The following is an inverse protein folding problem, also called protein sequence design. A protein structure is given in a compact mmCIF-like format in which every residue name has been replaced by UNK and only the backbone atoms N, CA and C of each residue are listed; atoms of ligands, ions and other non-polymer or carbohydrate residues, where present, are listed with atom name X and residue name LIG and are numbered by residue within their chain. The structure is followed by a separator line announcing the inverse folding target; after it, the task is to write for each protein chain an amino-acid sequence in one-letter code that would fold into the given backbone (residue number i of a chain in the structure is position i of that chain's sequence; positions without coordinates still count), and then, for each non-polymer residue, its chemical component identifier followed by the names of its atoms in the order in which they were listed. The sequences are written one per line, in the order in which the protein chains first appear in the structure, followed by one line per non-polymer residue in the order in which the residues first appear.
data_IF_196088145496
#
_entry.id   IF_196088145496
#
_cell.length_a   1.000
_cell.length_b   1.000
_cell.length_c   1.000
_cell.angle_alpha   90.00
_cell.angle_beta   90.00
_cell.angle_gamma   90.00
#
_symmetry.space_group_name_H-M   'P 1'
#
loop_
_entity.id
_entity.type
_entity.pdbx_description
1 polymer ?
#
# COMPACT_ATOMS: atom_id res chain seq x y z
N UNK A 1 10.23 13.91 -18.20
CA UNK A 1 10.14 12.14 -17.70
C UNK A 1 9.99 12.27 -16.64
N UNK A 2 10.49 12.69 -15.19
CA UNK A 2 10.45 12.05 -13.82
C UNK A 2 8.97 12.56 -13.26
N UNK A 3 8.00 12.94 -13.31
CA UNK A 3 6.69 13.43 -13.35
C UNK A 3 5.99 11.97 -13.53
N UNK A 4 5.70 11.54 -15.01
CA UNK A 4 5.45 10.47 -15.15
C UNK A 4 5.63 9.41 -14.65
N UNK A 5 6.85 9.14 -14.35
CA UNK A 5 7.73 7.49 -13.78
C UNK A 5 7.03 7.88 -12.84
N UNK A 6 6.76 8.66 -11.41
CA UNK A 6 6.27 8.75 -10.36
C UNK A 6 4.56 9.12 -10.37
N UNK A 7 3.69 8.87 -11.11
CA UNK A 7 2.41 8.52 -11.64
C UNK A 7 2.13 7.13 -11.58
N UNK A 8 3.25 6.44 -12.34
CA UNK A 8 2.90 5.19 -12.77
C UNK A 8 3.31 4.10 -11.13
N UNK A 9 4.24 4.71 -10.95
CA UNK A 9 4.44 3.96 -9.55
C UNK A 9 3.66 3.92 -8.68
N UNK A 10 3.00 5.04 -8.26
CA UNK A 10 1.84 5.63 -7.54
C UNK A 10 0.25 4.92 -8.19
N UNK A 11 -0.10 5.06 -9.11
CA UNK A 11 -1.08 4.79 -9.94
C UNK A 11 -1.52 3.34 -10.20
N UNK A 12 -0.35 2.62 -10.63
CA UNK A 12 -0.72 1.57 -10.99
C UNK A 12 -1.07 0.23 -9.92
N UNK A 13 -0.37 0.33 -8.19
CA UNK A 13 -0.41 -0.19 -7.49
C UNK A 13 -1.45 0.15 -6.69
N UNK A 14 -2.24 0.99 -7.18
CA UNK A 14 -3.45 1.67 -6.19
C UNK A 14 -4.69 0.59 -7.42
N UNK A 15 -4.23 0.84 -8.53
CA UNK A 15 -5.33 0.13 -9.45
C UNK A 15 -5.75 -1.57 -9.25
N UNK A 16 -3.98 -1.94 -8.99
CA UNK A 16 -4.10 -3.46 -8.86
C UNK A 16 -5.04 -3.61 -7.80
N UNK A 17 -4.58 -2.87 -6.24
CA UNK A 17 -5.40 -3.03 -5.02
C UNK A 17 -6.52 -3.15 -5.24
N UNK A 18 -7.52 -2.08 -5.98
CA UNK A 18 -8.35 -1.99 -5.86
C UNK A 18 -9.54 -3.24 -6.68
N UNK A 19 -8.59 -3.26 -7.38
CA UNK A 19 -8.89 -4.76 -8.39
C UNK A 19 -9.01 -6.38 -7.34
N UNK A 20 -7.78 -6.28 -6.94
CA UNK A 20 -7.77 -7.46 -5.89
C UNK A 20 -8.54 -7.20 -4.59
N UNK A 21 -9.27 -6.31 -4.29
CA UNK A 21 -9.80 -6.14 -3.06
C UNK A 21 -11.49 -6.53 -3.42
N UNK A 22 -11.50 -5.92 -4.82
CA UNK A 22 -13.00 -6.37 -5.39
C UNK A 22 -13.21 -7.70 -5.35
N UNK A 23 -12.22 -8.67 -5.81
CA UNK A 23 -11.85 -10.33 -6.06
C UNK A 23 -11.75 -10.48 -4.95
N UNK A 24 -11.02 -10.48 -4.17
CA UNK A 24 -10.74 -11.10 -2.17
C UNK A 24 -12.02 -10.08 -1.72
N UNK A 25 -12.58 -9.77 -1.25
CA UNK A 25 -13.24 -8.75 -0.28
C UNK A 25 -14.25 -8.87 -0.21
N UNK A 26 -15.66 -9.95 -1.98
CA UNK A 26 -16.63 -9.79 -1.79
C UNK A 26 -17.56 -10.63 -0.64
N UNK A 27 -16.84 -11.53 -0.08
CA UNK A 27 -17.50 -12.05 1.42
C UNK A 27 -16.96 -11.28 2.78
N UNK A 28 -16.40 -9.97 2.43
CA UNK A 28 -15.94 -9.73 3.66
C UNK A 28 -16.05 -8.61 4.64
N UNK A 29 -16.85 -8.38 5.44
CA UNK A 29 -17.46 -7.32 6.24
C UNK A 29 -16.61 -6.05 6.29
N UNK A 30 -16.81 -4.79 6.39
CA UNK A 30 -16.21 -3.59 5.63
C UNK A 30 -15.27 -3.41 6.97
N UNK A 31 -15.13 -4.11 8.13
CA UNK A 31 -14.40 -3.72 9.60
C UNK A 31 -13.68 -4.69 9.05
N UNK A 32 -13.21 -5.48 8.54
CA UNK A 32 -12.19 -6.75 8.02
C UNK A 32 -11.46 -6.11 6.51
N UNK A 33 -11.96 -5.58 6.22
CA UNK A 33 -11.23 -4.73 4.99
C UNK A 33 -10.58 -3.86 5.43
N UNK A 34 -11.02 -3.05 6.55
CA UNK A 34 -10.27 -1.77 6.87
C UNK A 34 -8.88 -2.24 7.74
N UNK A 35 -9.33 -3.41 8.94
CA UNK A 35 -8.10 -4.23 9.70
C UNK A 35 -7.21 -4.43 8.46
N UNK A 36 -7.50 -5.15 7.76
CA UNK A 36 -6.75 -5.71 6.63
C UNK A 36 -5.55 -4.28 5.85
N UNK A 37 -5.99 -3.22 5.79
CA UNK A 37 -5.79 -2.21 5.27
C UNK A 37 -4.57 -1.33 6.35
N UNK A 38 -5.06 -1.34 7.76
CA UNK A 38 -4.03 -1.12 8.76
C UNK A 38 -2.76 -2.00 8.70
N UNK A 39 -2.77 -3.23 8.83
CA UNK A 39 -2.17 -4.18 8.56
C UNK A 39 -1.09 -4.22 7.58
N UNK A 40 -1.57 -4.19 6.23
CA UNK A 40 -0.45 -3.98 5.15
C UNK A 40 0.16 -2.66 5.49
N UNK A 41 -0.58 -1.35 5.69
CA UNK A 41 0.33 -0.07 6.48
C UNK A 41 1.17 -0.08 7.26
N UNK A 42 1.00 -1.12 8.47
CA UNK A 42 1.77 -0.91 9.26
C UNK A 42 3.04 -1.55 8.66
N UNK A 43 3.10 -2.64 7.90
CA UNK A 43 4.05 -3.89 7.09
C UNK A 43 4.73 -2.72 6.53
N UNK A 44 4.04 -1.76 5.56
CA UNK A 44 4.50 -0.89 4.97
C UNK A 44 5.67 0.40 5.86
N UNK A 45 5.47 0.68 6.63
CA UNK A 45 6.10 1.26 7.80
C UNK A 45 7.43 0.53 8.20
N UNK A 46 6.95 -0.67 8.41
CA UNK A 46 8.30 -1.50 9.08
C UNK A 46 9.08 -1.74 7.84
N UNK A 47 9.03 -1.66 6.19
CA UNK A 47 9.85 -2.06 5.71
C UNK A 47 10.46 -0.97 4.96
N UNK A 48 9.92 0.44 4.85
CA UNK A 48 10.75 1.90 5.54
C UNK A 48 11.53 1.66 6.54
N UNK A 49 10.60 1.36 7.83
CA UNK A 49 12.03 1.73 8.98
C UNK A 49 13.29 0.80 8.91
N UNK A 50 12.85 -0.53 8.41
CA UNK A 50 14.40 -1.61 8.13
C UNK A 50 15.48 -1.12 7.08
N UNK A 51 14.73 -0.09 5.86
CA UNK A 51 15.63 0.50 4.85
C UNK A 51 17.02 1.79 5.33
N UNK A 52 16.48 2.37 6.43
CA UNK A 52 16.75 3.38 7.54
C UNK A 52 18.39 2.51 8.29
N UNK A 53 17.95 1.75 8.69
CA UNK A 53 18.67 0.25 9.86
C UNK A 53 20.22 0.38 9.53
N UNK A 54 20.71 1.12 8.43
CA UNK A 54 22.29 0.41 8.33
C UNK A 54 22.48 -0.37 7.07
N UNK A 55 21.91 -0.04 5.90
CA UNK A 55 21.91 -0.19 4.48
C UNK A 55 22.44 1.06 3.57
N UNK A 56 23.27 0.02 2.38
CA UNK A 56 23.69 1.11 1.78
C UNK A 56 22.81 2.01 0.91
N UNK A 57 23.11 3.27 0.68
CA UNK A 57 22.12 4.56 -0.09
C UNK A 57 21.38 3.85 -1.01
N UNK A 58 21.47 3.35 -1.83
CA UNK A 58 20.84 2.91 -3.29
C UNK A 58 19.62 1.14 -2.37
N UNK A 59 20.34 0.80 -1.55
CA UNK A 59 19.02 -0.09 -0.92
C UNK A 59 18.25 0.68 -0.22
N UNK A 60 18.85 1.18 0.79
CA UNK A 60 17.46 2.76 1.87
C UNK A 60 16.44 2.54 0.42
N UNK A 61 16.93 3.38 -0.79
CA UNK A 61 16.02 4.18 -1.68
C UNK A 61 14.51 3.34 -2.10
N UNK A 62 15.29 1.88 -2.36
CA UNK A 62 14.27 0.87 -2.77
C UNK A 62 13.47 0.12 -1.60
N UNK A 63 14.00 0.05 -0.30
CA UNK A 63 12.81 -0.12 0.91
C UNK A 63 12.14 0.88 1.07
N UNK A 64 12.63 2.16 0.83
CA UNK A 64 11.97 3.40 1.20
C UNK A 64 10.32 3.49 -0.17
N UNK A 65 10.42 3.25 -0.99
CA UNK A 65 10.08 2.78 -2.53
C UNK A 65 9.23 2.20 -2.52
N UNK A 66 9.31 0.79 -2.07
CA UNK A 66 8.29 -0.21 -1.78
C UNK A 66 7.64 -0.33 -0.70
N UNK A 67 7.99 0.33 0.71
CA UNK A 67 7.66 -0.04 1.40
C UNK A 67 6.15 1.16 1.89
N UNK A 68 6.76 2.92 0.42
CA UNK A 68 5.68 3.39 0.40
C UNK A 68 4.95 2.82 -0.45
N UNK A 69 4.70 2.27 -1.40
CA UNK A 69 4.26 1.20 -2.27
C UNK A 69 2.94 0.79 -1.13
N UNK A 70 3.53 -0.34 -0.39
CA UNK A 70 2.29 -0.83 0.67
C UNK A 70 1.93 -0.07 1.40
N UNK A 71 2.53 0.98 2.06
CA UNK A 71 1.73 2.19 2.85
C UNK A 71 0.08 2.59 2.25
N UNK A 72 1.09 2.69 0.44
CA UNK A 72 -0.51 3.41 -0.55
C UNK A 72 -1.13 2.28 -0.87
N UNK A 73 -1.06 1.01 -1.22
CA UNK A 73 -1.88 -0.30 -0.94
C UNK A 73 -2.71 -0.25 0.65
N UNK A 74 -2.26 -0.24 1.36
CA UNK A 74 -2.89 -0.08 2.82
C UNK A 74 -3.68 0.92 3.55
N UNK A 75 -3.86 2.15 2.64
CA UNK A 75 -4.40 3.08 3.12
C UNK A 75 -5.67 3.14 2.12
N UNK A 76 -4.74 2.32 0.63
CA UNK A 76 -6.63 2.81 -0.46
C UNK A 76 -7.21 1.65 -0.08
N UNK A 77 -6.89 0.43 0.50
CA UNK A 77 -7.97 -0.66 1.18
C UNK A 77 -8.35 -0.24 2.15
N UNK A 78 -8.05 0.43 3.13
CA UNK A 78 -8.44 1.10 4.67
C UNK A 78 -10.05 2.00 4.12
N UNK A 79 -9.52 2.88 2.91
CA UNK A 79 -10.34 3.24 2.25
C UNK A 79 -11.79 3.03 1.59
N UNK A 80 -11.39 2.05 0.83
CA UNK A 80 -12.12 0.57 -0.09
C UNK A 80 -13.14 0.17 1.19
N UNK A 81 -13.13 0.14 2.64
CA UNK A 81 -13.21 -0.08 3.28
C UNK A 81 -14.72 0.33 3.55
N UNK A 82 -13.96 1.69 4.03
CA UNK A 82 -14.75 2.85 4.53
C UNK A 82 -16.42 3.00 3.92
N UNK A 83 -15.56 3.07 1.79
CA UNK A 83 -16.53 3.08 1.59
C UNK A 83 -17.72 1.97 0.73
N UNK A 84 -17.09 0.64 1.39
CA UNK A 84 -18.04 -0.26 1.42
C UNK A 84 -19.47 -0.07 2.62
N UNK A 85 -18.57 0.22 3.70
CA UNK A 85 -20.20 0.33 4.51
C UNK A 85 -20.66 1.51 4.69
N UNK A 86 -20.58 1.91 3.89
CA UNK A 86 -22.10 3.42 3.52
C UNK A 86 -22.45 3.43 2.03
#
# INVERSE_FOLDING_TARGET
MGALFLIVIFLVPVLITIVILDKCTKNKTSIQIMLIGIEVTIVGVAIIAFGGGGFSSNDTIYFDLIGFVIVVMGITSSIYGVKKQG
#
